data_IF_243374752193
#
_entry.id   IF_243374752193
#
_cell.length_a   1.000
_cell.length_b   1.000
_cell.length_c   1.000
_cell.angle_alpha   90.00
_cell.angle_beta   90.00
_cell.angle_gamma   90.00
#
_symmetry.space_group_name_H-M   'P 1'
#
loop_
_entity.id
_entity.type
_entity.pdbx_description
1 polymer ?
#
# COMPACT_ATOMS: atom_id res chain seq x y z
N UNK A 1 24.83 5.80 -3.93
CA UNK A 1 24.63 4.22 -3.93
C UNK A 1 24.21 3.32 -2.90
N UNK A 2 24.13 3.80 -1.52
CA UNK A 2 23.13 3.04 -0.85
C UNK A 2 21.80 3.32 -1.12
N UNK A 3 21.16 4.54 -1.31
CA UNK A 3 19.27 5.02 -1.51
C UNK A 3 18.78 4.28 -2.43
N UNK A 4 19.71 3.48 -3.92
CA UNK A 4 19.17 2.91 -4.83
C UNK A 4 19.52 1.62 -4.52
N UNK A 5 20.27 0.93 -3.75
CA UNK A 5 19.78 -0.18 -2.99
C UNK A 5 18.86 -0.47 -2.21
N UNK A 6 18.16 0.40 -1.35
CA UNK A 6 16.97 0.52 -0.31
C UNK A 6 16.25 0.72 -1.46
N UNK A 7 15.91 1.68 -2.31
CA UNK A 7 15.17 1.81 -3.44
C UNK A 7 14.63 0.39 -4.12
N UNK A 8 15.81 -0.51 -5.07
CA UNK A 8 15.54 -1.62 -5.24
C UNK A 8 15.04 -2.86 -4.56
N UNK A 9 15.15 -2.81 -3.51
CA UNK A 9 15.44 -3.80 -2.83
C UNK A 9 13.68 -3.79 -2.44
N UNK A 10 13.74 -2.49 -1.71
CA UNK A 10 11.57 -2.14 -1.73
C UNK A 10 11.27 -2.50 -2.39
N UNK A 11 11.53 -2.50 -3.72
CA UNK A 11 10.79 -2.52 -5.18
C UNK A 11 10.45 -4.01 -5.01
N UNK A 12 11.80 -4.73 -5.02
CA UNK A 12 11.75 -6.56 -5.51
C UNK A 12 10.69 -7.11 -4.04
N UNK A 13 10.77 -6.58 -2.98
CA UNK A 13 9.75 -7.37 -1.94
C UNK A 13 8.28 -6.79 -2.33
N UNK A 14 8.03 -5.46 -2.66
CA UNK A 14 6.95 -4.92 -2.84
C UNK A 14 6.38 -5.84 -4.20
N UNK A 15 7.23 -6.33 -5.18
CA UNK A 15 6.70 -6.95 -6.10
C UNK A 15 6.38 -7.99 -5.63
N UNK A 16 7.20 -9.18 -4.82
CA UNK A 16 7.14 -10.39 -4.55
C UNK A 16 5.99 -10.42 -3.46
N UNK A 17 5.87 -9.58 -2.71
CA UNK A 17 4.59 -9.79 -2.10
C UNK A 17 3.22 -9.41 -3.09
N UNK A 18 3.34 -8.24 -3.67
CA UNK A 18 1.84 -8.22 -4.70
C UNK A 18 1.49 -10.04 -5.36
N UNK A 19 2.63 -10.20 -6.15
CA UNK A 19 2.89 -11.52 -6.61
C UNK A 19 2.47 -12.89 -6.08
N UNK A 20 2.13 -12.90 -5.30
CA UNK A 20 1.96 -14.03 -3.98
C UNK A 20 0.47 -13.50 -3.26
N UNK A 21 -0.12 -12.56 -3.65
CA UNK A 21 -1.52 -12.02 -3.37
C UNK A 21 -1.18 -11.97 -1.79
N UNK A 22 -0.15 -11.24 -1.13
CA UNK A 22 -0.01 -10.82 0.24
C UNK A 22 -0.69 -9.43 0.81
N UNK A 23 -1.08 -9.46 1.42
CA UNK A 23 -1.72 -8.17 1.90
C UNK A 23 -0.63 -7.23 2.43
N UNK A 24 -0.02 -8.13 2.68
CA UNK A 24 1.19 -6.69 2.77
C UNK A 24 2.10 -6.29 1.95
N UNK A 25 1.79 -6.51 0.62
CA UNK A 25 2.54 -5.89 -0.20
C UNK A 25 1.88 -4.08 -0.48
N UNK A 26 0.94 -3.84 0.50
CA UNK A 26 0.43 -2.64 0.60
C UNK A 26 1.73 -1.70 1.23
N UNK A 27 1.79 -2.34 2.16
CA UNK A 27 3.11 -2.13 3.35
C UNK A 27 3.91 -1.66 2.86
N UNK A 28 4.79 -2.57 2.15
CA UNK A 28 6.08 -2.44 0.75
C UNK A 28 6.20 -1.12 0.53
N UNK A 29 4.67 -0.73 -0.25
CA UNK A 29 4.82 0.19 -1.31
C UNK A 29 4.80 1.21 -0.49
N UNK A 30 3.85 1.48 1.15
CA UNK A 30 3.95 2.54 1.72
C UNK A 30 5.43 2.59 1.94
N UNK A 31 6.18 1.72 2.76
CA UNK A 31 7.43 2.12 3.57
C UNK A 31 8.31 3.00 2.35
N UNK A 32 8.23 2.12 1.32
CA UNK A 32 8.73 2.78 -0.09
C UNK A 32 8.55 4.28 -0.47
N UNK A 33 7.26 4.65 -0.25
CA UNK A 33 6.62 5.86 -0.03
C UNK A 33 7.09 6.80 0.88
N UNK A 34 7.53 6.24 2.05
CA UNK A 34 7.71 7.15 3.14
C UNK A 34 9.31 7.34 3.20
N UNK A 35 10.18 6.54 2.38
CA UNK A 35 11.37 6.29 1.95
C UNK A 35 11.76 7.61 1.40
N UNK A 36 10.64 7.90 0.16
CA UNK A 36 11.26 8.95 -1.12
C UNK A 36 10.53 10.15 -0.08
N UNK A 37 9.50 10.27 0.68
CA UNK A 37 8.94 11.31 1.08
C UNK A 37 10.13 12.13 2.74
N UNK A 38 10.51 11.14 3.36
CA UNK A 38 12.15 11.27 4.09
C UNK A 38 13.35 11.96 3.10
N UNK A 39 13.45 11.12 1.85
CA UNK A 39 14.50 11.57 1.36
C UNK A 39 13.86 13.16 0.77
N UNK A 40 13.10 13.61 0.82
CA UNK A 40 12.63 14.84 -0.05
C UNK A 40 12.15 15.80 1.36
N UNK A 41 12.23 15.54 2.59
CA UNK A 41 12.13 16.25 3.46
C UNK A 41 13.69 16.92 3.74
N UNK A 42 14.49 15.59 4.39
CA UNK A 42 15.86 16.01 4.79
C UNK A 42 16.57 16.76 3.69
N UNK A 43 16.64 16.52 2.21
CA UNK A 43 17.56 17.27 1.24
C UNK A 43 16.84 19.04 1.07
N UNK A 44 15.27 19.62 1.65
CA UNK A 44 14.99 20.43 1.54
C UNK A 44 14.14 20.69 -0.06
N UNK A 45 14.02 21.75 -0.27
CA UNK A 45 13.61 22.84 -1.92
C UNK A 45 14.42 22.41 -2.76
N UNK A 46 16.01 22.78 -2.07
CA UNK A 46 16.94 22.81 -3.13
C UNK A 46 17.70 21.71 -3.37
N UNK A 47 17.47 20.73 -3.20
CA UNK A 47 17.66 19.18 -3.10
C UNK A 47 17.55 18.70 -4.68
N UNK A 48 18.51 18.37 -5.15
CA UNK A 48 18.43 17.40 -6.77
C UNK A 48 17.60 16.65 -6.32
N UNK A 49 16.54 16.40 -7.42
CA UNK A 49 15.72 15.35 -7.58
C UNK A 49 13.78 15.51 -6.28
N UNK A 50 13.72 16.97 -5.17
CA UNK A 50 13.33 16.90 -4.36
C UNK A 50 11.76 16.51 -5.19
N UNK A 51 11.26 17.85 -5.97
CA UNK A 51 9.71 17.15 -6.84
C UNK A 51 9.57 15.55 -6.97
N UNK A 52 10.49 14.95 -7.51
CA UNK A 52 10.58 13.78 -8.18
C UNK A 52 10.34 12.92 -6.68
N UNK A 53 10.69 12.98 -5.52
CA UNK A 53 11.19 12.31 -4.68
C UNK A 53 9.69 12.66 -3.85
N UNK A 54 9.05 14.25 -3.81
CA UNK A 54 8.01 14.35 -3.13
C UNK A 54 6.77 13.45 -3.78
N UNK A 55 6.49 13.88 -5.31
CA UNK A 55 5.82 13.06 -5.82
C UNK A 55 5.71 11.48 -5.62
N UNK A 56 6.60 11.22 -5.89
CA UNK A 56 6.99 9.54 -5.82
C UNK A 56 6.39 9.17 -4.95
N UNK A 57 6.78 9.73 -3.98
CA UNK A 57 6.42 9.78 -2.35
C UNK A 57 4.64 9.83 -1.77
N UNK A 58 4.94 10.65 -2.00
CA UNK A 58 2.87 10.87 -1.93
C UNK A 58 2.13 10.19 -2.87
N UNK A 59 2.05 9.68 -3.88
CA UNK A 59 2.11 8.68 -4.89
C UNK A 59 1.72 7.16 -4.42
N UNK A 60 3.00 6.79 -3.90
CA UNK A 60 3.17 5.38 -3.09
C UNK A 60 2.18 5.40 -1.46
N UNK A 61 2.56 6.20 -0.91
CA UNK A 61 1.92 6.84 0.33
C UNK A 61 0.15 6.20 0.29
N UNK A 62 -0.64 7.73 -1.06
CA UNK A 62 -1.81 7.42 -1.15
C UNK A 62 -2.51 5.79 -1.94
N UNK A 63 -1.85 5.69 -2.95
CA UNK A 63 -2.30 4.34 -3.31
C UNK A 63 -1.82 3.22 -2.40
N UNK A 64 -1.18 2.90 -1.84
CA UNK A 64 -0.79 2.12 -0.57
C UNK A 64 -1.99 2.22 0.19
N UNK A 65 -2.59 3.43 0.70
CA UNK A 65 -3.59 3.60 1.99
C UNK A 65 -4.86 3.31 1.02
N UNK A 66 -5.24 3.62 -0.28
CA UNK A 66 -6.59 3.78 -0.80
C UNK A 66 -6.36 2.22 -1.36
N UNK A 67 -5.49 1.37 -1.69
CA UNK A 67 -5.70 -0.29 -1.98
C UNK A 67 -5.95 -1.07 -0.31
N UNK A 68 -5.31 -0.72 0.91
CA UNK A 68 -5.85 -1.31 1.78
C UNK A 68 -7.44 -0.78 2.18
N UNK A 69 -7.64 0.24 1.56
CA UNK A 69 -8.86 0.55 2.42
C UNK A 69 -10.11 0.58 1.51
N UNK A 70 -9.47 -0.01 -0.18
CA UNK A 70 -10.61 -0.75 -0.89
C UNK A 70 -10.88 -2.25 -0.40
N UNK A 71 -9.92 -2.96 -0.25
CA UNK A 71 -9.52 -4.31 0.30
C UNK A 71 -10.41 -4.47 1.18
N UNK A 72 -10.15 -3.71 2.21
CA UNK A 72 -10.79 -3.77 3.81
C UNK A 72 -12.46 -3.49 3.56
N UNK A 73 -12.45 -2.70 3.02
CA UNK A 73 -14.31 -2.34 2.16
C UNK A 73 -15.02 -3.15 1.53
N UNK A 74 -14.29 -4.23 0.44
CA UNK A 74 -14.87 -5.14 -0.32
C UNK A 74 -14.89 -6.31 0.93
N UNK A 75 -13.76 -6.52 1.85
CA UNK A 75 -14.00 -7.88 2.53
C UNK A 75 -15.10 -7.28 3.42
N UNK A 76 -15.46 -6.78 4.33
CA UNK A 76 -16.99 -6.40 4.94
C UNK A 76 -18.11 -6.31 4.18
N UNK A 77 -17.92 -6.17 3.39
CA UNK A 77 -19.26 -6.48 2.43
C UNK A 77 -19.53 -7.97 2.40
N UNK A 78 -18.57 -8.30 1.83
CA UNK A 78 -18.26 -9.97 1.87
C UNK A 78 -18.97 -11.00 2.62
N UNK A 79 -18.45 -10.37 4.14
CA UNK A 79 -19.08 -10.85 5.14
C UNK A 79 -20.32 -10.29 5.38
N UNK A 80 -20.61 -9.46 5.23
CA UNK A 80 -22.36 -8.78 5.59
C UNK A 80 -23.15 -10.11 4.29
N UNK A 81 -22.85 -9.95 3.71
CA UNK A 81 -23.93 -10.70 2.28
C UNK A 81 -23.64 -11.67 3.16
N UNK A 82 -22.22 -12.92 3.39
CA UNK A 82 -22.41 -14.11 4.08
C UNK A 82 -23.72 -14.24 5.11
N UNK A 83 -23.35 -13.80 6.65
CA UNK A 83 -24.04 -13.10 7.49
C UNK A 83 -25.75 -13.41 7.29
N UNK A 84 -26.04 -12.07 6.23
CA UNK A 84 -27.58 -12.34 5.78
C UNK A 84 -28.05 -13.79 4.91
N UNK A 85 -27.20 -14.22 4.41
CA UNK A 85 -27.72 -15.11 3.69
C UNK A 85 -27.83 -16.71 4.54
N UNK A 86 -26.73 -16.56 5.40
CA UNK A 86 -27.13 -17.86 6.58
C UNK A 86 -27.90 -17.88 7.49
N UNK A 87 -28.07 -16.00 7.88
CA UNK A 87 -29.21 -16.17 8.60
C UNK A 87 -30.77 -16.25 8.04
N UNK A 88 -30.82 -15.95 7.01
CA UNK A 88 -32.31 -16.27 5.97
C UNK A 88 -32.56 -18.34 6.07
N UNK A 89 -31.37 -18.43 5.31
CA UNK A 89 -31.29 -20.32 5.65
C UNK A 89 -32.09 -20.64 6.80
N UNK A 90 -31.45 -19.93 8.27
CA UNK A 90 -31.53 -20.61 9.06
C UNK A 90 -33.32 -20.22 10.16
N UNK A 91 -33.88 -19.36 8.73
CA UNK A 91 -35.08 -19.06 9.25
C UNK A 91 -36.10 -20.14 9.08
N UNK A 92 -35.88 -20.39 7.17
CA UNK A 92 -36.35 -21.78 6.62
C UNK A 92 -36.55 -22.92 7.13
N UNK A 93 -35.56 -23.05 7.67
CA UNK A 93 -35.81 -24.60 8.71
C UNK A 93 -36.41 -24.95 9.62
#
# INVERSE_FOLDING_TARGET
MLHRIIDIGLLVVALVLLFTDSPFASIAFFAMGLFHLFRAAEGGKTSEGYRSHLVLGMLLAIISFTGVFVAGYLNQQAIEIYEEVHAEELQLD
#
